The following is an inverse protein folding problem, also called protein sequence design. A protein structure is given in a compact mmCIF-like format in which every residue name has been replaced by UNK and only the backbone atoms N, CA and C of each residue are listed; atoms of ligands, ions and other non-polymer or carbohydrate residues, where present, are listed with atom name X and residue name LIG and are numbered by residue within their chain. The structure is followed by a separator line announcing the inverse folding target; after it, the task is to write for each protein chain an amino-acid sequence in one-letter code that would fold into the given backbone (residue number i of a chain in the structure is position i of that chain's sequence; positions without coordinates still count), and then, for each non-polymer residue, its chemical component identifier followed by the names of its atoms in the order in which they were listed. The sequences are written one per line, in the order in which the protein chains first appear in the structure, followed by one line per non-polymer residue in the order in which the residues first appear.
data_IF_897484078413
#
_entry.id   IF_897484078413
#
_cell.length_a   1.000
_cell.length_b   1.000
_cell.length_c   1.000
_cell.angle_alpha   90.00
_cell.angle_beta   90.00
_cell.angle_gamma   90.00
#
_symmetry.space_group_name_H-M   'P 1'
#
loop_
_entity.id
_entity.type
_entity.pdbx_description
1 polymer ?
#
# COMPACT_ATOMS: atom_id res chain seq x y z
N UNK A 1 -78.70 17.77 -12.11
CA UNK A 1 -77.56 17.14 -12.55
C UNK A 1 -76.30 18.07 -12.28
N UNK A 2 -76.07 18.48 -11.26
CA UNK A 2 -74.74 18.98 -10.34
C UNK A 2 -73.79 18.81 -10.52
N UNK A 3 -72.53 19.57 -11.29
CA UNK A 3 -71.19 19.23 -11.52
C UNK A 3 -70.59 19.95 -10.57
N UNK A 4 -70.13 18.77 -9.48
CA UNK A 4 -68.79 20.22 -8.81
C UNK A 4 -67.39 19.38 -9.11
N UNK A 5 -67.11 20.48 -9.71
CA UNK A 5 -65.47 20.05 -9.53
C UNK A 5 -64.54 21.32 -8.28
N UNK A 6 -64.06 19.84 -7.82
CA UNK A 6 -62.97 20.19 -6.79
C UNK A 6 -61.83 20.90 -7.51
N UNK A 7 -60.67 21.96 -6.48
CA UNK A 7 -59.69 22.25 -7.47
C UNK A 7 -58.71 21.31 -6.72
N UNK A 8 -58.10 20.59 -7.45
CA UNK A 8 -56.70 19.37 -6.68
C UNK A 8 -55.61 20.48 -6.95
N UNK A 9 -55.92 21.46 -5.95
CA UNK A 9 -54.64 21.74 -5.16
C UNK A 9 -53.75 20.92 -5.12
N UNK A 10 -52.46 20.80 -6.57
CA UNK A 10 -51.40 19.56 -6.15
C UNK A 10 -50.48 20.74 -5.42
N UNK A 11 -49.75 20.43 -3.99
CA UNK A 11 -48.71 20.77 -3.37
C UNK A 11 -47.87 20.26 -4.57
N UNK A 12 -47.15 21.39 -4.99
CA UNK A 12 -45.67 21.13 -5.12
C UNK A 12 -44.89 21.21 -4.38
N UNK A 13 -44.87 19.66 -3.78
CA UNK A 13 -43.83 19.44 -2.66
C UNK A 13 -42.42 19.93 -4.05
N UNK A 14 -41.17 21.00 -3.73
CA UNK A 14 -40.09 21.03 -3.98
C UNK A 14 -39.66 19.68 -4.23
N UNK A 15 -38.80 19.57 -5.15
CA UNK A 15 -38.26 18.20 -5.55
C UNK A 15 -37.47 18.49 -4.65
N UNK A 16 -36.70 17.37 -3.87
CA UNK A 16 -35.38 17.56 -2.90
C UNK A 16 -34.76 17.80 -3.85
N UNK A 17 -33.43 18.49 -4.13
CA UNK A 17 -32.33 18.81 -5.01
C UNK A 17 -31.55 16.81 -4.77
N UNK A 18 -31.92 16.44 -6.04
CA UNK A 18 -31.14 14.48 -6.26
C UNK A 18 -29.59 14.99 -5.60
N UNK A 19 -28.94 14.22 -4.46
CA UNK A 19 -27.64 13.97 -3.97
C UNK A 19 -27.02 13.98 -5.21
N UNK A 20 -25.98 14.88 -4.94
CA UNK A 20 -25.09 14.44 -6.19
C UNK A 20 -23.25 14.79 -5.77
N UNK A 21 -22.42 14.57 -6.44
CA UNK A 21 -20.97 14.56 -6.42
C UNK A 21 -21.01 16.15 -6.23
N UNK A 22 -21.93 17.25 -6.70
CA UNK A 22 -21.82 18.45 -6.55
C UNK A 22 -21.86 18.95 -5.14
N UNK A 23 -22.99 18.45 -4.37
CA UNK A 23 -23.09 18.42 -2.56
C UNK A 23 -21.93 17.84 -1.93
N UNK A 24 -20.72 17.18 -1.96
CA UNK A 24 -19.81 17.21 -1.70
C UNK A 24 -18.23 18.00 -2.15
N UNK A 25 -17.79 18.76 -1.18
CA UNK A 25 -16.42 19.76 -1.47
C UNK A 25 -15.33 19.07 -0.60
N UNK A 26 -14.63 19.32 -1.57
CA UNK A 26 -12.97 18.20 -0.41
C UNK A 26 -11.90 19.20 -1.09
N UNK A 27 -11.59 19.70 -0.14
CA UNK A 27 -10.40 20.32 0.57
C UNK A 27 -8.80 19.25 0.82
N UNK A 28 -7.81 19.45 0.07
CA UNK A 28 -7.37 20.29 -1.03
C UNK A 28 -8.17 19.91 -1.95
N UNK A 29 -8.29 20.83 -2.99
CA UNK A 29 -8.93 20.02 -4.79
C UNK A 29 -7.74 19.43 -5.41
N UNK A 30 -6.70 19.48 -4.99
CA UNK A 30 -5.69 18.50 -5.39
C UNK A 30 -4.72 17.73 -4.36
N UNK A 31 -4.80 16.42 -4.35
CA UNK A 31 -4.34 15.73 -3.58
C UNK A 31 -2.76 14.94 -3.40
N UNK A 32 -2.26 14.80 -2.28
CA UNK A 32 -1.33 14.10 -2.76
C UNK A 32 -0.90 12.80 -2.70
N UNK A 33 -0.59 11.96 -3.45
CA UNK A 33 -0.12 11.06 -3.83
C UNK A 33 0.86 9.79 -2.85
N UNK A 34 0.51 8.99 -2.07
CA UNK A 34 1.34 8.37 -1.96
C UNK A 34 1.53 8.43 0.02
N UNK A 35 1.13 9.64 0.60
CA UNK A 35 1.25 9.70 1.87
C UNK A 35 0.04 9.88 2.78
N UNK A 36 -0.03 9.92 3.57
CA UNK A 36 -1.12 10.11 4.79
C UNK A 36 -1.69 11.53 4.72
N UNK A 37 -2.43 12.05 4.12
CA UNK A 37 -3.08 13.81 4.36
C UNK A 37 -4.02 14.01 4.81
N UNK A 38 -4.33 15.39 5.33
CA UNK A 38 -6.08 16.01 6.51
C UNK A 38 -6.71 16.29 4.97
N UNK A 39 -8.08 15.51 4.69
CA UNK A 39 -8.53 16.05 3.79
C UNK A 39 -10.14 16.46 4.42
N UNK A 40 -10.70 17.17 3.60
CA UNK A 40 -11.60 18.26 4.59
C UNK A 40 -12.60 17.74 3.73
N UNK A 41 -14.09 17.62 3.97
CA UNK A 41 -15.25 16.97 3.36
C UNK A 41 -16.34 17.54 4.16
N UNK A 42 -16.35 18.92 3.18
CA UNK A 42 -17.82 19.91 4.00
C UNK A 42 -19.56 19.05 2.57
N UNK A 43 -20.09 19.27 3.36
CA UNK A 43 -21.12 19.12 2.36
C UNK A 43 -22.44 20.30 2.52
N UNK A 44 -22.70 20.73 1.07
CA UNK A 44 -24.04 21.31 1.05
C UNK A 44 -25.65 20.99 1.02
N UNK A 45 -25.47 19.63 0.73
CA UNK A 45 -26.64 18.90 1.62
C UNK A 45 -26.22 17.61 3.07
N UNK A 46 -27.27 17.59 3.39
CA UNK A 46 -27.00 15.71 4.04
C UNK A 46 -26.95 14.69 3.30
N UNK A 47 -25.71 14.07 3.21
CA UNK A 47 -25.39 13.33 2.04
C UNK A 47 -24.66 11.71 3.18
N UNK A 48 -24.65 11.10 2.51
CA UNK A 48 -23.67 9.53 2.78
C UNK A 48 -22.56 9.81 2.20
N UNK A 49 -21.36 9.51 2.46
CA UNK A 49 -20.10 9.35 1.47
C UNK A 49 -19.57 7.88 1.93
N UNK A 50 -19.07 7.57 0.78
CA UNK A 50 -17.90 6.05 0.74
C UNK A 50 -17.01 6.24 0.74
N UNK A 51 -15.65 6.06 1.20
CA UNK A 51 -14.56 6.24 1.19
C UNK A 51 -13.67 4.99 1.20
N UNK A 52 -13.62 4.29 -0.60
CA UNK A 52 -12.83 3.12 -0.44
C UNK A 52 -11.04 3.40 -0.69
N UNK A 53 -10.98 3.85 0.58
CA UNK A 53 -9.14 4.31 0.47
C UNK A 53 -9.11 3.91 1.81
N UNK A 54 -7.85 4.01 2.29
CA UNK A 54 -7.01 3.97 3.26
C UNK A 54 -7.10 4.89 4.33
N UNK A 55 -8.33 5.06 5.46
CA UNK A 55 -8.54 6.29 6.46
C UNK A 55 -7.60 5.63 7.78
N UNK A 56 -6.77 6.60 8.44
CA UNK A 56 -6.47 6.81 9.75
C UNK A 56 -7.13 7.07 10.74
N UNK A 57 -7.67 6.50 11.77
CA UNK A 57 -8.82 7.17 12.63
C UNK A 57 -7.80 7.40 13.79
N UNK A 58 -7.94 8.79 13.59
CA UNK A 58 -7.48 10.14 14.83
C UNK A 58 -7.46 9.11 16.54
N UNK A 59 -8.62 8.80 16.57
CA UNK A 59 -9.30 8.40 17.74
C UNK A 59 -8.28 7.47 17.97
N UNK A 60 -7.82 6.37 17.48
CA UNK A 60 -7.47 4.51 17.66
C UNK A 60 -6.34 4.85 17.32
N UNK A 61 -5.63 5.41 16.27
CA UNK A 61 -4.23 5.49 15.33
C UNK A 61 -4.15 4.08 14.44
N UNK A 62 -5.66 3.48 14.59
CA UNK A 62 -5.20 2.12 13.58
C UNK A 62 -5.56 3.04 12.15
N UNK A 63 -5.27 2.20 10.92
CA UNK A 63 -5.96 2.18 9.83
C UNK A 63 -7.25 1.34 9.04
N UNK A 64 -7.98 1.97 8.42
CA UNK A 64 -9.80 1.12 8.23
C UNK A 64 -9.40 1.35 6.47
N UNK A 65 -9.67 0.23 5.81
CA UNK A 65 -10.24 0.70 4.64
C UNK A 65 -12.16 0.79 4.93
N UNK A 66 -12.23 1.59 3.26
CA UNK A 66 -13.76 1.35 3.04
C UNK A 66 -14.39 1.66 4.49
N UNK A 67 -14.45 2.96 4.44
CA UNK A 67 -14.89 3.44 5.52
C UNK A 67 -16.56 4.46 4.81
N UNK A 68 -17.50 4.57 5.41
CA UNK A 68 -18.75 5.12 5.55
C UNK A 68 -19.06 6.54 6.53
N UNK A 69 -19.27 7.43 5.97
CA UNK A 69 -19.72 8.51 6.67
C UNK A 69 -21.09 9.44 6.34
N UNK A 70 -21.61 9.60 7.50
CA UNK A 70 -22.94 10.76 7.26
C UNK A 70 -22.36 12.18 7.47
N UNK A 71 -22.69 13.05 6.87
CA UNK A 71 -22.54 14.55 6.50
C UNK A 71 -23.19 15.47 6.80
N UNK A 72 -24.12 16.33 7.82
CA UNK A 72 -25.15 17.12 7.61
C UNK A 72 -24.98 18.53 6.62
N UNK A 73 -25.84 18.68 6.78
CA UNK A 73 -26.18 20.11 5.35
C UNK A 73 -25.01 21.07 6.32
N UNK A 74 -23.66 21.50 5.44
CA UNK A 74 -23.32 22.99 5.84
C UNK A 74 -21.81 22.74 7.03
N UNK A 75 -21.99 20.84 7.14
CA UNK A 75 -20.67 20.21 8.21
C UNK A 75 -19.76 19.99 7.49
N UNK A 76 -18.59 19.65 8.40
CA UNK A 76 -17.36 19.71 7.40
C UNK A 76 -16.58 18.63 8.46
N UNK A 77 -16.29 17.44 7.80
CA UNK A 77 -15.51 16.34 8.53
C UNK A 77 -13.84 16.13 7.84
N UNK A 78 -13.00 15.76 9.09
CA UNK A 78 -11.64 15.78 8.54
C UNK A 78 -11.13 14.65 8.42
N UNK A 79 -10.18 14.02 7.58
CA UNK A 79 -9.85 12.70 7.71
C UNK A 79 -8.66 12.27 7.09
N UNK A 80 -7.79 11.69 7.87
CA UNK A 80 -6.46 11.53 7.57
C UNK A 80 -6.16 10.72 6.63
N UNK A 81 -6.47 10.59 5.51
CA UNK A 81 -6.51 9.93 4.11
C UNK A 81 -5.37 9.16 3.59
N UNK A 82 -5.16 8.26 3.34
CA UNK A 82 -4.05 7.63 2.33
C UNK A 82 -4.20 7.76 1.03
N UNK A 83 -3.73 8.79 0.21
CA UNK A 83 -4.26 8.28 -1.39
C UNK A 83 -3.31 7.50 -1.71
N UNK A 84 -3.53 6.36 -3.21
CA UNK A 84 -2.79 5.62 -3.00
C UNK A 84 -1.85 6.46 -4.44
N UNK A 85 -0.34 5.81 -4.47
CA UNK A 85 0.67 6.11 -4.74
C UNK A 85 0.38 6.11 -6.52
N UNK A 86 0.51 5.34 -7.05
CA UNK A 86 0.13 4.57 -9.21
C UNK A 86 -1.36 5.00 -9.54
N UNK A 87 -2.23 5.96 -8.81
CA UNK A 87 -3.54 6.08 -9.54
C UNK A 87 -3.68 8.02 -9.77
N UNK A 88 -4.52 8.32 -10.11
CA UNK A 88 -4.63 9.73 -10.80
C UNK A 88 -5.73 10.80 -10.16
N UNK A 89 -5.68 10.16 -9.01
CA UNK A 89 -7.18 10.80 -8.12
C UNK A 89 -7.75 9.40 -7.27
N UNK A 90 -8.89 9.76 -6.39
CA UNK A 90 -9.66 8.84 -5.20
C UNK A 90 -10.97 9.42 -6.17
N UNK A 91 -11.74 8.11 -5.65
CA UNK A 91 -12.90 8.43 -6.16
C UNK A 91 -13.77 8.15 -4.70
N UNK A 92 -14.40 9.37 -4.54
CA UNK A 92 -15.46 8.87 -3.07
C UNK A 92 -17.02 8.69 -4.22
N UNK A 93 -17.46 7.69 -3.83
CA UNK A 93 -18.86 7.80 -3.46
C UNK A 93 -20.00 8.63 -2.81
N UNK A 94 -20.95 9.04 -2.96
CA UNK A 94 -21.59 10.10 -2.82
C UNK A 94 -23.39 9.68 -2.99
N UNK A 95 -24.15 9.54 -2.08
CA UNK A 95 -25.70 8.90 -1.92
C UNK A 95 -26.36 9.49 -0.93
N UNK A 96 -27.80 9.65 -0.64
CA UNK A 96 -28.47 10.42 0.62
C UNK A 96 -28.04 9.57 1.67
N UNK A 97 -28.41 10.86 2.77
CA UNK A 97 -28.05 10.57 3.96
C UNK A 97 -28.87 9.19 4.73
N UNK A 98 -27.88 8.55 5.20
CA UNK A 98 -28.38 6.89 6.09
C UNK A 98 -28.23 5.99 5.45
N UNK A 99 -27.70 6.44 3.78
CA UNK A 99 -27.33 5.45 2.97
C UNK A 99 -26.98 3.88 3.49
N UNK A 100 -27.79 2.78 3.44
CA UNK A 100 -27.08 1.57 3.97
C UNK A 100 -26.43 0.61 3.07
N UNK A 101 -26.28 0.63 1.99
CA UNK A 101 -26.50 0.20 0.91
C UNK A 101 -25.49 0.49 -0.08
N UNK A 102 -24.18 -0.18 -0.65
CA UNK A 102 -23.69 0.67 -1.55
C UNK A 102 -22.84 0.22 -2.75
N UNK A 103 -23.03 0.67 -3.88
CA UNK A 103 -22.41 -0.19 -4.52
C UNK A 103 -20.87 -0.43 -4.73
N UNK A 104 -20.33 -1.62 -5.11
CA UNK A 104 -19.25 -1.77 -4.84
C UNK A 104 -18.12 -2.52 -6.40
N UNK A 105 -16.96 -2.36 -6.89
CA UNK A 105 -16.13 -2.98 -7.68
C UNK A 105 -15.86 -3.91 -7.48
N UNK A 106 -15.40 -5.07 -8.66
CA UNK A 106 -14.93 -6.33 -8.38
C UNK A 106 -13.47 -6.20 -7.93
N UNK A 107 -13.06 -7.34 -7.40
CA UNK A 107 -11.58 -7.15 -6.58
C UNK A 107 -10.28 -6.77 -7.87
N UNK A 108 -10.41 -7.38 -8.87
CA UNK A 108 -9.79 -7.10 -10.24
C UNK A 108 -9.86 -6.09 -10.91
N UNK A 109 -10.80 -5.25 -10.63
CA UNK A 109 -11.55 -3.91 -11.23
C UNK A 109 -10.95 -2.58 -10.58
N UNK A 110 -10.12 -1.58 -11.37
CA UNK A 110 -10.02 -0.28 -10.72
C UNK A 110 -11.44 0.84 -10.85
N UNK A 111 -11.04 1.78 -10.00
CA UNK A 111 -12.43 2.60 -9.58
C UNK A 111 -13.19 3.12 -10.91
N UNK A 112 -11.90 3.36 -11.39
CA UNK A 112 -11.75 4.52 -13.00
C UNK A 112 -12.45 3.71 -14.33
N UNK A 113 -12.07 2.25 -14.01
CA UNK A 113 -12.56 1.32 -14.87
C UNK A 113 -14.46 0.89 -14.17
N UNK A 114 -14.65 0.44 -13.44
CA UNK A 114 -16.06 0.20 -12.58
C UNK A 114 -17.05 1.71 -12.91
N UNK A 115 -16.56 2.71 -12.91
CA UNK A 115 -16.89 4.21 -12.81
C UNK A 115 -17.20 4.27 -14.69
N UNK A 116 -16.28 3.87 -15.65
CA UNK A 116 -16.25 3.79 -16.90
C UNK A 116 -17.72 3.43 -17.48
N UNK A 117 -17.68 1.56 -16.77
CA UNK A 117 -18.56 0.99 -17.25
C UNK A 117 -20.02 1.25 -16.98
N UNK A 118 -20.40 1.89 -15.70
CA UNK A 118 -21.38 2.74 -15.77
C UNK A 118 -21.78 1.91 -14.34
N UNK A 119 -21.01 1.16 -13.27
CA UNK A 119 -21.16 0.67 -12.01
C UNK A 119 -21.23 1.66 -11.15
N UNK A 120 -21.59 3.04 -10.74
CA UNK A 120 -22.29 4.11 -10.54
C UNK A 120 -23.96 4.03 -10.70
N UNK A 121 -24.41 3.51 -11.54
CA UNK A 121 -25.97 2.91 -11.30
C UNK A 121 -26.50 2.11 -10.47
N UNK A 122 -25.39 0.92 -10.17
CA UNK A 122 -25.69 0.40 -8.80
C UNK A 122 -26.36 -0.83 -9.32
N UNK A 123 -26.54 -1.53 -10.26
CA UNK A 123 -27.11 -2.41 -10.76
C UNK A 123 -26.69 -4.16 -11.28
N UNK A 124 -25.12 -4.11 -10.54
CA UNK A 124 -24.23 -5.15 -10.28
C UNK A 124 -24.50 -6.37 -9.58
N UNK A 125 -24.92 -7.44 -9.24
CA UNK A 125 -25.17 -8.54 -8.67
C UNK A 125 -24.50 -8.36 -7.52
N UNK A 126 -23.65 -7.66 -7.49
CA UNK A 126 -23.17 -7.72 -6.02
C UNK A 126 -22.86 -5.93 -5.42
N UNK A 127 -22.94 -5.76 -3.99
CA UNK A 127 -22.98 -4.88 -3.18
C UNK A 127 -22.36 -4.96 -2.20
N UNK A 128 -22.44 -3.99 -0.92
CA UNK A 128 -21.81 -4.00 0.41
C UNK A 128 -23.15 -3.45 1.08
N UNK A 129 -22.93 -3.57 2.54
CA UNK A 129 -23.62 -3.27 3.58
C UNK A 129 -23.07 -2.56 4.72
N UNK A 130 -23.71 -1.74 5.09
CA UNK A 130 -22.91 -0.59 5.86
C UNK A 130 -22.95 -1.16 7.00
N UNK A 131 -22.13 -1.21 8.17
CA UNK A 131 -21.88 -2.13 9.36
C UNK A 131 -21.09 -0.71 10.24
N UNK A 132 -22.32 -0.73 11.18
CA UNK A 132 -21.61 0.48 12.70
C UNK A 132 -20.09 0.19 13.02
N UNK A 133 -19.81 1.54 13.00
CA UNK A 133 -18.02 1.10 14.22
C UNK A 133 -18.50 0.29 15.42
N UNK A 134 -17.58 -0.50 15.19
CA UNK A 134 -16.87 -1.37 16.82
C UNK A 134 -15.54 -1.23 16.96
N UNK A 135 -15.19 -0.23 18.08
CA UNK A 135 -14.09 0.10 18.59
C UNK A 135 -13.42 1.18 18.12
N UNK A 136 -14.17 1.71 16.39
CA UNK A 136 -13.81 2.38 15.65
C UNK A 136 -14.52 3.85 15.78
N UNK A 137 -13.65 5.01 15.23
CA UNK A 137 -14.57 5.80 14.92
C UNK A 137 -15.56 6.30 13.63
N UNK A 138 -15.24 5.64 12.79
CA UNK A 138 -16.37 5.63 11.04
C UNK A 138 -16.65 3.96 10.89
N UNK A 139 -17.93 4.09 10.82
CA UNK A 139 -18.38 2.50 10.13
C UNK A 139 -17.78 2.00 8.66
N UNK A 140 -17.78 1.01 8.47
CA UNK A 140 -17.69 0.07 7.54
C UNK A 140 -18.61 -0.64 6.71
N UNK A 141 -18.14 -1.32 5.64
CA UNK A 141 -19.10 -2.03 4.98
C UNK A 141 -18.50 -3.51 4.49
N UNK A 142 -19.45 -4.45 4.81
CA UNK A 142 -19.32 -5.98 4.68
C UNK A 142 -19.75 -6.04 2.95
N UNK A 143 -19.29 -7.08 2.35
CA UNK A 143 -19.82 -7.38 0.71
C UNK A 143 -20.48 -8.86 1.23
N UNK A 144 -21.92 -8.65 -0.10
CA UNK A 144 -22.72 -9.60 0.04
C UNK A 144 -22.74 -9.70 -1.41
N UNK A 145 -23.21 -11.41 -1.85
CA UNK A 145 -24.06 -11.69 -2.84
C UNK A 145 -25.29 -10.88 -2.64
N UNK A 146 -25.80 -10.98 -4.12
CA UNK A 146 -27.28 -10.37 -4.32
C UNK A 146 -27.91 -8.97 -3.27
N UNK A 147 -26.85 -8.23 -3.20
CA UNK A 147 -27.07 -6.68 -2.51
C UNK A 147 -27.56 -5.94 -3.56
N UNK A 148 -29.42 -4.97 -3.87
CA UNK A 148 -29.16 -4.28 -4.14
C UNK A 148 -28.82 -2.81 -4.07
N UNK A 149 -27.78 -2.20 -4.64
CA UNK A 149 -26.94 -1.11 -3.55
C UNK A 149 -28.03 0.31 -4.74
N UNK A 150 -28.69 0.49 -5.41
CA UNK A 150 -28.94 0.96 -6.06
C UNK A 150 -27.74 2.54 -6.61
N UNK A 151 -28.46 3.37 -7.26
CA UNK A 151 -27.53 4.35 -7.78
C UNK A 151 -27.22 5.21 -7.35
N UNK A 152 -25.65 5.78 -7.29
CA UNK A 152 -24.90 6.51 -6.17
C UNK A 152 -23.95 7.82 -7.23
N UNK A 153 -23.75 8.48 -6.91
CA UNK A 153 -22.90 9.86 -7.93
C UNK A 153 -21.71 10.05 -7.11
N UNK A 154 -20.90 10.12 -8.18
CA UNK A 154 -19.06 9.88 -7.93
C UNK A 154 -18.41 11.13 -7.69
N UNK A 155 -18.12 11.46 -7.11
CA UNK A 155 -16.69 12.56 -6.33
C UNK A 155 -15.36 12.73 -7.03
N UNK A 156 -14.69 12.38 -8.00
CA UNK A 156 -13.60 12.48 -8.73
C UNK A 156 -12.47 13.53 -7.95
N UNK A 157 -11.16 12.97 -7.05
CA UNK A 157 -10.94 14.10 -6.86
C UNK A 157 -8.84 13.92 -7.15
N UNK A 158 -8.70 14.98 -7.75
CA UNK A 158 -7.38 14.40 -8.50
C UNK A 158 -6.31 14.72 -7.49
N UNK A 159 -5.32 13.59 -7.78
CA UNK A 159 -3.99 13.05 -7.18
C UNK A 159 -2.71 13.75 -7.79
N UNK A 160 -1.63 14.05 -7.33
CA UNK A 160 -0.47 14.30 -7.84
C UNK A 160 0.45 13.37 -6.91
N UNK A 161 1.16 12.36 -7.47
CA UNK A 161 2.62 12.21 -6.77
C UNK A 161 3.74 13.23 -6.70
N UNK A 162 4.15 13.60 -5.91
CA UNK A 162 5.30 14.16 -6.33
C UNK A 162 6.54 13.87 -6.16
N UNK A 163 7.68 14.45 -6.72
CA UNK A 163 9.21 13.71 -7.54
C UNK A 163 9.96 14.73 -6.30
N UNK A 164 10.88 14.17 -5.80
CA UNK A 164 11.99 14.42 -5.16
C UNK A 164 13.13 14.31 -6.14
N UNK A 165 13.40 13.74 -7.50
CA UNK A 165 14.48 14.07 -8.42
C UNK A 165 13.87 13.61 -10.01
N UNK A 166 14.47 13.62 -10.67
CA UNK A 166 14.17 13.62 -12.30
C UNK A 166 13.56 12.21 -12.71
N UNK A 167 12.83 12.64 -13.65
CA UNK A 167 12.26 11.25 -14.69
C UNK A 167 13.30 10.16 -14.64
N UNK A 168 14.26 10.82 -15.39
CA UNK A 168 15.70 9.43 -15.72
C UNK A 168 16.06 9.02 -14.16
N UNK A 169 15.94 9.73 -13.50
CA UNK A 169 16.58 9.62 -12.30
C UNK A 169 15.40 8.35 -11.25
N UNK A 170 14.14 8.15 -11.71
CA UNK A 170 13.17 7.71 -11.36
C UNK A 170 12.05 8.30 -10.14
N UNK A 171 12.14 9.33 -10.79
CA UNK A 171 11.46 10.54 -9.84
C UNK A 171 10.04 9.73 -9.88
N UNK A 172 9.45 9.36 -10.68
CA UNK A 172 8.04 8.99 -10.43
C UNK A 172 7.63 7.88 -9.23
N UNK A 173 8.84 7.40 -8.42
CA UNK A 173 8.69 6.55 -7.21
C UNK A 173 9.44 7.07 -6.02
N UNK A 174 10.04 8.29 -6.11
CA UNK A 174 11.09 9.24 -5.45
C UNK A 174 10.21 9.54 -4.34
N UNK A 175 9.26 9.50 -3.45
CA UNK A 175 8.70 10.09 -2.64
C UNK A 175 7.19 9.09 -1.71
N UNK A 176 6.88 9.09 -0.71
CA UNK A 176 6.03 8.86 -0.22
C UNK A 176 6.54 7.87 0.77
N UNK A 177 5.25 6.96 1.01
CA UNK A 177 5.14 6.12 2.17
C UNK A 177 6.32 4.46 1.86
N UNK A 178 5.77 4.51 0.62
CA UNK A 178 6.46 3.77 -0.04
C UNK A 178 7.51 4.31 -1.16
N UNK A 179 9.00 4.25 -0.57
CA UNK A 179 9.91 5.55 -1.32
C UNK A 179 11.27 4.42 -2.18
N UNK A 180 10.58 4.36 -3.81
CA UNK A 180 11.32 3.57 -4.65
C UNK A 180 12.79 3.94 -5.09
N UNK A 181 12.68 5.08 -4.67
CA UNK A 181 14.19 5.44 -4.75
C UNK A 181 14.92 5.42 -3.78
N UNK A 182 14.71 5.25 -2.51
CA UNK A 182 15.40 4.50 -1.15
C UNK A 182 15.60 3.37 -1.45
N UNK A 183 14.81 2.84 -1.56
CA UNK A 183 14.65 1.45 -1.76
C UNK A 183 15.99 1.04 -3.12
N UNK A 184 16.20 1.74 -4.60
CA UNK A 184 16.88 1.46 -4.84
C UNK A 184 18.16 1.91 -4.71
N UNK A 185 18.48 2.98 -4.16
CA UNK A 185 20.17 3.68 -3.34
C UNK A 185 20.24 2.56 -2.49
N UNK A 186 19.38 1.69 -1.59
CA UNK A 186 20.19 0.73 -0.85
C UNK A 186 20.39 -0.21 -1.57
N UNK A 187 19.57 -0.86 -2.38
CA UNK A 187 20.02 -2.18 -3.19
C UNK A 187 21.57 -1.56 -4.50
N UNK A 188 22.08 -0.07 -4.65
CA UNK A 188 22.76 -0.40 -5.19
C UNK A 188 23.71 -0.17 -4.06
N UNK A 189 23.75 0.41 -3.07
CA UNK A 189 24.79 0.26 -1.69
C UNK A 189 25.11 -1.47 -1.66
N UNK A 190 23.72 -2.22 -1.33
CA UNK A 190 24.27 -3.55 -1.57
C UNK A 190 24.98 -4.43 -2.63
N UNK A 191 24.72 -3.83 -4.23
CA UNK A 191 25.33 -4.13 -4.86
C UNK A 191 26.32 -3.52 -5.96
N UNK A 192 26.96 -2.26 -5.04
CA UNK A 192 28.24 -1.59 -5.75
C UNK A 192 28.98 -2.54 -6.25
N UNK A 193 29.74 -2.17 -7.27
CA UNK A 193 30.37 -3.11 -8.19
C UNK A 193 31.59 -2.50 -8.14
N UNK A 194 32.15 -0.89 -7.06
CA UNK A 194 32.97 -0.41 -7.24
C UNK A 194 34.09 -1.33 -6.40
N UNK A 195 35.48 -1.35 -7.23
CA UNK A 195 36.43 -2.06 -6.53
C UNK A 195 36.88 -0.94 -5.20
N UNK A 196 37.56 -1.75 -4.41
CA UNK A 196 37.72 -1.48 -2.96
C UNK A 196 39.09 -2.00 -2.24
N UNK A 197 39.80 -1.66 -1.05
CA UNK A 197 40.71 -2.62 -0.69
C UNK A 197 39.95 -3.21 0.33
N UNK A 198 38.81 -3.86 0.31
CA UNK A 198 38.01 -4.20 1.37
C UNK A 198 38.38 -5.88 1.19
N UNK A 199 39.17 -6.26 2.30
CA UNK A 199 40.01 -8.00 2.42
C UNK A 199 38.70 -9.04 2.36
N UNK A 200 37.56 -8.88 2.60
CA UNK A 200 36.31 -9.39 2.09
C UNK A 200 35.85 -9.97 0.95
N UNK A 201 35.67 -9.00 0.19
CA UNK A 201 35.12 -9.05 -1.53
C UNK A 201 35.83 -8.56 -2.57
N UNK A 202 36.89 -7.72 -2.39
CA UNK A 202 37.12 -6.28 -2.75
C UNK A 202 36.36 -5.28 -3.25
N UNK A 203 35.42 -5.21 -2.74
CA UNK A 203 33.96 -4.34 -3.07
C UNK A 203 33.67 -3.22 -2.63
N UNK A 204 32.68 -2.32 -2.86
CA UNK A 204 32.06 -1.29 -1.95
C UNK A 204 30.39 -1.78 -1.48
N UNK A 205 30.47 -2.60 -2.59
CA UNK A 205 28.98 -2.97 -1.62
C UNK A 205 29.19 -4.70 -1.20
N UNK A 206 28.19 -5.51 -0.80
CA UNK A 206 27.98 -6.58 0.03
C UNK A 206 28.06 -8.05 -1.03
N UNK A 207 29.42 -8.20 -1.83
CA UNK A 207 29.15 -9.60 -2.70
C UNK A 207 29.82 -10.83 -2.38
N UNK A 208 29.55 -11.91 -2.77
CA UNK A 208 30.10 -13.34 -2.30
C UNK A 208 29.30 -13.70 -1.30
N UNK A 209 28.01 -13.40 -0.52
CA UNK A 209 28.16 -13.74 0.43
C UNK A 209 27.11 -15.04 0.73
N UNK A 210 27.60 -16.04 0.02
CA UNK A 210 27.79 -17.73 -0.23
C UNK A 210 27.77 -18.00 1.41
N UNK A 211 26.20 -18.37 1.93
CA UNK A 211 26.11 -19.64 2.48
C UNK A 211 26.85 -20.82 2.85
N UNK A 212 26.85 -21.49 3.89
CA UNK A 212 27.40 -22.68 4.14
C UNK A 212 28.48 -23.15 3.67
N UNK A 213 29.23 -22.48 4.10
CA UNK A 213 31.28 -22.25 3.82
C UNK A 213 32.32 -21.49 4.71
N UNK A 214 31.68 -21.16 5.60
CA UNK A 214 32.09 -20.13 6.74
C UNK A 214 32.84 -18.98 6.03
N UNK A 215 32.11 -18.63 5.41
CA UNK A 215 32.22 -17.30 4.29
C UNK A 215 32.31 -16.01 5.15
N UNK A 216 33.82 -15.53 5.42
CA UNK A 216 33.57 -14.20 5.77
C UNK A 216 32.88 -12.57 4.56
N UNK A 217 32.70 -12.98 3.77
CA UNK A 217 31.81 -11.66 3.18
C UNK A 217 30.00 -12.25 3.30
N UNK A 218 29.45 -13.67 3.99
CA UNK A 218 28.49 -13.44 4.35
C UNK A 218 28.29 -13.20 5.97
N UNK A 219 29.30 -13.58 6.70
CA UNK A 219 29.30 -13.02 7.81
C UNK A 219 28.87 -10.89 8.06
N UNK A 220 30.22 -10.63 6.91
CA UNK A 220 30.34 -9.55 6.84
C UNK A 220 28.45 -8.82 6.36
N UNK A 221 28.29 -9.30 5.44
CA UNK A 221 26.62 -8.95 5.14
C UNK A 221 25.78 -9.04 5.98
N UNK A 222 25.87 -9.99 6.53
CA UNK A 222 25.31 -10.52 8.04
C UNK A 222 25.06 -8.39 9.29
N UNK A 223 26.54 -8.69 9.33
CA UNK A 223 26.45 -7.26 10.24
C UNK A 223 26.13 -6.43 9.91
N UNK A 224 26.60 -6.10 8.77
CA UNK A 224 26.01 -4.99 8.53
C UNK A 224 24.23 -4.48 8.47
N UNK A 225 23.24 -6.14 7.72
CA UNK A 225 22.52 -6.02 8.10
C UNK A 225 21.43 -5.63 9.50
N UNK A 226 22.72 -6.46 10.48
CA UNK A 226 22.03 -6.34 11.57
C UNK A 226 22.01 -4.73 12.51
N UNK A 227 23.01 -3.79 11.92
CA UNK A 227 23.61 -2.68 12.26
C UNK A 227 22.29 -1.36 11.84
N UNK A 228 22.26 -1.80 10.61
CA UNK A 228 21.15 -1.08 9.95
C UNK A 228 19.41 -1.02 10.34
N UNK A 229 19.20 -2.62 10.76
CA UNK A 229 17.47 -2.83 11.39
C UNK A 229 17.98 -2.56 12.67
N UNK A 230 19.42 -2.43 13.51
CA UNK A 230 19.03 -1.79 15.31
C UNK A 230 19.71 -0.35 15.25
N UNK A 231 20.10 0.41 13.80
CA UNK A 231 19.78 2.04 13.54
C UNK A 231 18.96 2.38 13.34
N UNK A 232 17.56 1.49 12.74
CA UNK A 232 16.13 1.89 12.77
C UNK A 232 15.41 1.97 14.17
N UNK A 233 16.34 1.50 15.30
CA UNK A 233 15.72 1.31 16.62
C UNK A 233 14.55 -0.27 16.95
N UNK A 234 14.80 -0.81 15.93
CA UNK A 234 14.34 -2.44 16.12
C UNK A 234 15.10 -3.33 16.78
N UNK A 235 14.85 -4.31 17.38
CA UNK A 235 15.52 -5.44 18.33
C UNK A 235 15.60 -6.38 17.47
N UNK A 236 17.04 -6.82 16.98
CA UNK A 236 17.62 -7.65 16.83
C UNK A 236 18.03 -8.91 16.83
N UNK A 237 17.54 -10.40 16.76
CA UNK A 237 18.26 -11.23 17.34
C UNK A 237 18.94 -12.13 15.89
N UNK A 238 20.07 -12.06 16.17
CA UNK A 238 20.88 -12.98 15.06
C UNK A 238 20.75 -14.95 15.43
N UNK A 239 20.09 -15.70 14.69
CA UNK A 239 20.18 -17.01 15.21
C UNK A 239 20.65 -17.28 14.11
N UNK A 240 21.40 -18.35 14.43
CA UNK A 240 22.86 -19.40 13.98
C UNK A 240 22.25 -20.80 14.19
N UNK A 241 22.44 -21.38 12.80
CA UNK A 241 22.46 -22.88 12.84
C UNK A 241 23.37 -23.83 11.89
N UNK A 242 23.74 -24.95 12.22
CA UNK A 242 24.35 -26.09 11.59
C UNK A 242 23.10 -27.11 11.19
N UNK A 243 22.93 -27.68 10.20
CA UNK A 243 22.36 -28.46 9.93
C UNK A 243 22.62 -29.54 8.82
N UNK A 244 22.31 -31.06 8.65
CA UNK A 244 22.49 -32.10 7.64
C UNK A 244 20.96 -32.08 7.06
N UNK A 245 20.87 -31.47 5.35
CA UNK A 245 20.32 -31.46 4.86
C UNK A 245 19.75 -33.54 4.29
N UNK A 246 18.31 -33.80 3.65
CA UNK A 246 17.95 -35.01 3.38
C UNK A 246 18.51 -35.43 2.19
N UNK A 247 19.57 -35.11 1.71
CA UNK A 247 20.39 -35.58 1.21
C UNK A 247 21.76 -36.12 1.62
N UNK A 248 22.11 -35.69 3.10
CA UNK A 248 23.26 -36.31 3.75
C UNK A 248 24.24 -35.18 3.59
N UNK A 249 23.79 -33.39 2.80
CA UNK A 249 25.13 -32.57 3.00
C UNK A 249 25.17 -32.01 3.99
N UNK A 250 26.15 -31.36 4.48
CA UNK A 250 25.94 -30.59 5.92
C UNK A 250 26.44 -29.29 5.80
N UNK A 251 25.28 -28.17 5.82
CA UNK A 251 25.75 -26.99 6.39
C UNK A 251 26.13 -26.84 7.30
N UNK A 252 27.47 -26.34 7.70
CA UNK A 252 28.29 -25.78 8.33
C UNK A 252 27.43 -24.38 8.74
N UNK A 253 26.67 -23.51 8.34
CA UNK A 253 26.45 -22.24 8.68
C UNK A 253 25.39 -22.02 8.20
N UNK A 254 24.45 -21.52 8.63
CA UNK A 254 23.02 -20.85 7.91
C UNK A 254 22.75 -19.33 9.04
N UNK A 255 22.80 -18.40 8.30
CA UNK A 255 21.85 -17.23 9.44
C UNK A 255 21.20 -16.36 9.23
N UNK A 256 20.21 -16.70 9.85
CA UNK A 256 18.49 -15.51 10.16
C UNK A 256 19.09 -14.65 10.65
N UNK A 257 18.37 -13.73 10.10
CA UNK A 257 18.34 -12.00 10.65
C UNK A 257 16.93 -11.85 11.23
N UNK A 258 16.81 -11.75 12.37
CA UNK A 258 15.01 -11.19 12.82
C UNK A 258 14.61 -9.87 13.48
N UNK A 259 14.29 -8.84 12.97
CA UNK A 259 14.72 -7.68 13.55
C UNK A 259 13.09 -7.62 13.81
N UNK A 260 12.85 -7.32 15.55
CA UNK A 260 11.33 -7.26 16.00
C UNK A 260 11.35 -5.59 16.42
N UNK A 261 9.59 -5.55 15.88
CA UNK A 261 8.98 -4.05 16.65
C UNK A 261 7.71 -5.08 17.32
N UNK A 262 7.90 -4.59 18.53
CA UNK A 262 6.90 -5.12 19.51
C UNK A 262 5.84 -4.37 19.09
N UNK A 263 4.38 -5.20 18.99
CA UNK A 263 3.13 -4.81 18.68
C UNK A 263 2.38 -4.40 20.76
N UNK A 264 1.83 -3.13 20.14
CA UNK A 264 1.26 -3.26 21.87
C UNK A 264 -0.20 -3.55 22.18
N UNK A 265 -0.98 -3.75 21.21
CA UNK A 265 -2.03 -3.91 21.37
C UNK A 265 -2.65 -5.91 21.77
N UNK A 266 -2.35 -6.57 20.08
CA UNK A 266 -2.06 -8.19 19.94
C UNK A 266 -0.98 -8.47 19.85
N UNK A 267 0.11 -8.32 20.88
CA UNK A 267 1.57 -9.03 21.27
C UNK A 267 1.74 -10.25 20.70
N UNK A 268 1.04 -11.16 20.98
CA UNK A 268 1.11 -12.88 20.45
C UNK A 268 0.52 -12.80 18.83
N UNK A 269 0.44 -11.86 17.74
CA UNK A 269 0.17 -11.64 16.14
C UNK A 269 1.39 -10.73 15.87
N UNK A 270 1.69 -11.46 14.43
CA UNK A 270 2.87 -10.72 14.03
C UNK A 270 2.22 -10.79 12.72
N UNK A 271 3.40 -9.82 12.04
CA UNK A 271 3.43 -9.43 10.32
C UNK A 271 4.65 -9.59 10.38
N UNK A 272 4.64 -10.60 9.64
CA UNK A 272 6.18 -10.86 9.20
C UNK A 272 6.23 -10.64 7.22
N UNK A 273 7.82 -10.07 7.13
CA UNK A 273 8.46 -9.52 5.65
C UNK A 273 9.42 -10.14 5.79
N UNK A 274 9.93 -10.39 5.09
CA UNK A 274 11.26 -11.47 4.72
C UNK A 274 12.14 -11.78 3.47
N UNK A 275 13.07 -11.25 3.25
CA UNK A 275 14.33 -11.67 1.97
C UNK A 275 15.26 -12.63 2.78
N UNK A 276 15.70 -13.42 1.79
CA UNK A 276 17.18 -14.02 1.73
C UNK A 276 18.24 -12.93 1.91
N UNK A 277 19.11 -13.01 2.15
CA UNK A 277 20.36 -12.53 1.79
C UNK A 277 21.70 -13.14 1.40
N UNK A 278 21.70 -14.51 1.50
CA UNK A 278 22.98 -15.21 0.48
C UNK A 278 22.61 -14.70 -0.68
N UNK A 279 23.49 -15.02 -1.33
CA UNK A 279 24.09 -15.57 -3.05
C UNK A 279 24.26 -16.47 -2.88
N UNK A 280 23.44 -17.53 -4.32
CA UNK A 280 24.19 -18.11 -5.09
C UNK A 280 25.53 -18.29 -5.76
N UNK A 281 26.48 -18.79 -5.42
CA UNK A 281 27.72 -19.00 -5.83
C UNK A 281 28.10 -18.71 -7.59
N UNK A 282 28.44 -18.26 -8.22
CA UNK A 282 28.53 -18.35 -9.96
C UNK A 282 29.13 -19.44 -9.90
N UNK A 283 28.29 -20.43 -11.20
CA UNK A 283 28.67 -21.47 -11.54
C UNK A 283 29.92 -21.67 -12.36
N UNK A 284 30.43 -20.69 -12.92
CA UNK A 284 31.79 -20.29 -13.73
C UNK A 284 32.48 -20.12 -12.72
N UNK A 285 32.25 -20.29 -11.13
CA UNK A 285 33.42 -20.47 -10.23
C UNK A 285 34.48 -18.70 -10.72
N UNK A 286 33.38 -17.67 -10.77
CA UNK A 286 33.39 -15.91 -11.07
C UNK A 286 34.02 -15.81 -12.40
N UNK A 287 34.68 -16.95 -12.87
CA UNK A 287 35.59 -16.28 -13.94
C UNK A 287 34.70 -15.63 -15.81
N UNK A 288 33.97 -15.42 -15.54
CA UNK A 288 32.42 -14.77 -16.30
C UNK A 288 31.32 -14.22 -16.02
N UNK A 289 31.65 -12.85 -15.36
CA UNK A 289 30.70 -12.12 -15.18
C UNK A 289 29.75 -11.92 -16.24
N UNK A 290 28.07 -12.81 -15.57
CA UNK A 290 27.19 -12.42 -17.11
C UNK A 290 26.53 -11.11 -17.60
N UNK A 291 27.42 -9.95 -16.69
CA UNK A 291 27.18 -8.41 -17.10
C UNK A 291 28.25 -7.70 -18.16
N UNK A 292 28.82 -8.67 -18.12
CA UNK A 292 30.31 -8.29 -18.81
C UNK A 292 30.69 -9.60 -20.37
N UNK A 293 29.99 -10.71 -20.01
CA UNK A 293 30.06 -11.42 -21.36
C UNK A 293 28.72 -11.65 -21.97
N UNK A 294 27.60 -10.62 -21.42
CA UNK A 294 26.25 -10.72 -22.09
C UNK A 294 25.23 -12.24 -22.15
N UNK A 295 25.72 -13.57 -21.26
CA UNK A 295 24.80 -14.86 -21.52
C UNK A 295 24.77 -14.97 -20.04
N UNK A 296 23.65 -15.78 -19.89
CA UNK A 296 23.66 -15.83 -18.17
C UNK A 296 23.99 -17.16 -17.53
N UNK A 297 24.71 -16.91 -16.72
CA UNK A 297 25.57 -18.30 -15.81
C UNK A 297 24.28 -18.48 -14.49
N UNK A 298 24.45 -19.59 -13.79
CA UNK A 298 23.76 -19.78 -12.94
C UNK A 298 24.70 -18.96 -11.55
N UNK A 299 23.51 -18.11 -10.85
CA UNK A 299 25.07 -17.22 -9.54
C UNK A 299 25.40 -16.17 -10.23
N UNK A 300 25.42 -15.52 -9.14
CA UNK A 300 26.12 -13.75 -9.29
C UNK A 300 26.57 -13.45 -8.03
N UNK A 301 28.26 -12.62 -8.14
CA UNK A 301 28.23 -12.24 -6.87
C UNK A 301 27.62 -11.50 -6.28
N UNK A 302 27.00 -10.38 -7.01
CA UNK A 302 26.57 -9.48 -6.40
C UNK A 302 24.96 -9.59 -5.74
N UNK A 303 24.07 -10.83 -6.76
CA UNK A 303 22.75 -11.00 -6.42
C UNK A 303 21.69 -9.63 -6.25
N UNK A 304 22.16 -8.96 -7.07
CA UNK A 304 21.34 -7.87 -7.08
C UNK A 304 19.80 -7.95 -7.08
N UNK A 305 19.57 -8.64 -8.25
CA UNK A 305 18.21 -8.98 -8.25
C UNK A 305 17.90 -10.28 -7.46
N UNK A 306 18.39 -11.19 -7.25
CA UNK A 306 18.75 -12.56 -6.11
C UNK A 306 19.10 -12.73 -5.15
N UNK A 307 19.64 -11.55 -3.81
CA UNK A 307 18.00 -11.34 -3.35
C UNK A 307 18.60 -10.08 -2.45
N UNK A 308 19.57 -8.82 -3.68
CA UNK A 308 19.77 -7.63 -2.59
C UNK A 308 18.36 -7.22 -2.90
N UNK A 309 17.59 -7.02 -3.83
CA UNK A 309 16.67 -6.40 -4.25
C UNK A 309 15.60 -6.76 -2.66
N UNK A 310 15.04 -8.25 -3.01
CA UNK A 310 14.08 -8.49 -1.61
C UNK A 310 15.01 -7.53 -0.50
N UNK A 311 16.16 -7.77 0.06
CA UNK A 311 17.12 -7.06 1.25
C UNK A 311 16.37 -5.63 1.08
N UNK A 312 16.91 -5.40 0.30
CA UNK A 312 16.46 -3.42 0.11
C UNK A 312 14.96 -3.47 0.23
N UNK A 313 14.12 -3.82 -0.44
CA UNK A 313 12.78 -3.82 0.20
C UNK A 313 12.22 -3.81 1.72
N UNK A 314 13.04 -4.89 2.44
CA UNK A 314 12.15 -5.10 3.33
C UNK A 314 12.95 -4.24 4.70
N UNK A 315 14.21 -4.05 4.08
CA UNK A 315 14.90 -2.56 5.16
C UNK A 315 14.26 -1.64 4.87
N UNK A 316 13.56 -0.74 3.78
CA UNK A 316 13.22 0.43 3.47
C UNK A 316 11.62 0.28 3.19
#
# INVERSE_FOLDING_TARGET
MLMVSAPLSGCFGEADSDVSSSSLQVNPEVLVAGSFQEVELTASDRISIYIPYLIKDSATGFVQNTTVIDIGRGDTVTLEMLVPPRITGVFILVGEYGRVHWPIREQSESWESWLSRGGDSGTDSQGAIRVPANNSTFDGLEVHSSVMPGSVSVKFVSSIRQASVTPDEGGAQSTGLVHGRIVYDRLFELSDPTDTLDPVDGKAGYFDRWAGQGNAAYEDAALYIIGEMEGFGLEVVAHRYEYTDIMNVQNPEAYNICAYKWGSVVPDEWMVFGAHFDVAPPANAVLLDPHIVGFRTYGTRAGAYDNSAGTAMVME
#
